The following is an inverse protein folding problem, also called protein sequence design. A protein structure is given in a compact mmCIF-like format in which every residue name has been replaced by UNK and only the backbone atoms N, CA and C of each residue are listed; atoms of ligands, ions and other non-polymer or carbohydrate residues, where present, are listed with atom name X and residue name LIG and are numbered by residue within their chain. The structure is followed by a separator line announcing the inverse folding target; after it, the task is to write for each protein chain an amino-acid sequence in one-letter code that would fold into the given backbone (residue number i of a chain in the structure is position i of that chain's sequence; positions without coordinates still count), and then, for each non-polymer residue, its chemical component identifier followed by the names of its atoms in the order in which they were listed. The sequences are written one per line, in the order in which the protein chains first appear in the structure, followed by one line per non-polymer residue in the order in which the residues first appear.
data_IF_125533189757
#
_entry.id   IF_125533189757
#
_cell.length_a   1.000
_cell.length_b   1.000
_cell.length_c   1.000
_cell.angle_alpha   90.00
_cell.angle_beta   90.00
_cell.angle_gamma   90.00
#
_symmetry.space_group_name_H-M   'P 1'
#
loop_
_entity.id
_entity.type
_entity.pdbx_description
1 polymer ?
#
# COMPACT_ATOMS: atom_id res chain seq x y z
N UNK A 1 -12.04 -25.36 5.80
CA UNK A 1 -11.48 -23.87 6.64
C UNK A 1 -10.68 -22.90 5.48
N UNK A 2 -11.72 -22.37 4.60
CA UNK A 2 -10.98 -21.58 3.34
C UNK A 2 -11.22 -20.27 4.18
N UNK A 3 -10.02 -19.66 4.66
CA UNK A 3 -9.33 -18.19 4.90
C UNK A 3 -10.61 -17.47 3.85
N UNK A 4 -11.02 -16.89 4.75
CA UNK A 4 -11.75 -15.55 4.01
C UNK A 4 -10.28 -14.60 3.49
N UNK A 5 -10.10 -14.54 2.42
CA UNK A 5 -9.50 -13.24 2.30
C UNK A 5 -10.07 -12.14 2.99
N UNK A 6 -9.81 -11.79 3.97
CA UNK A 6 -10.07 -10.30 4.78
C UNK A 6 -9.70 -8.94 2.81
N UNK A 7 -10.65 -8.67 2.79
CA UNK A 7 -10.79 -8.15 1.60
C UNK A 7 -9.74 -6.63 2.11
N UNK A 8 -9.07 -6.26 1.83
CA UNK A 8 -8.09 -5.20 2.58
C UNK A 8 -8.47 -4.19 1.46
N UNK A 9 -8.91 -3.01 2.63
CA UNK A 9 -9.53 -1.79 1.35
C UNK A 9 -8.59 -1.35 0.74
N UNK A 10 -8.46 -0.93 -0.39
CA UNK A 10 -7.60 -0.33 -1.73
C UNK A 10 -7.02 0.73 -0.45
N UNK A 11 -5.99 1.09 -0.55
CA UNK A 11 -5.14 1.99 0.11
C UNK A 11 -4.95 3.47 -0.35
N UNK A 12 -5.29 3.26 -1.52
CA UNK A 12 -4.98 4.15 -2.92
C UNK A 12 -5.52 4.63 -3.44
N UNK A 13 -5.83 6.00 -4.04
CA UNK A 13 -6.87 6.61 -5.10
C UNK A 13 -6.56 5.88 -6.49
N UNK A 14 -7.40 5.03 -7.69
CA UNK A 14 -6.89 4.45 -8.53
C UNK A 14 -6.88 5.11 -9.91
N UNK A 15 -7.65 6.57 -10.09
CA UNK A 15 -7.39 7.85 -11.03
C UNK A 15 -6.16 7.88 -10.50
N UNK A 16 -5.47 8.34 -9.18
CA UNK A 16 -4.32 9.33 -9.09
C UNK A 16 -3.02 8.03 -9.30
N UNK A 17 -3.00 7.32 -9.23
CA UNK A 17 -2.00 5.92 -9.67
C UNK A 17 -1.74 5.98 -10.97
N UNK A 18 -3.00 5.62 -11.64
CA UNK A 18 -3.23 5.45 -12.89
C UNK A 18 -2.25 6.67 -13.43
N UNK A 19 -2.62 8.17 -13.36
CA UNK A 19 -2.32 9.60 -13.83
C UNK A 19 -1.29 9.68 -13.58
N UNK A 20 -0.47 9.49 -12.18
CA UNK A 20 0.99 9.24 -12.43
C UNK A 20 2.01 8.04 -13.14
N UNK A 21 1.19 6.92 -13.30
CA UNK A 21 2.14 6.10 -14.31
C UNK A 21 1.91 6.81 -15.96
N UNK A 22 0.85 7.09 -16.22
CA UNK A 22 0.46 8.17 -17.41
C UNK A 22 1.62 9.04 -17.67
N UNK A 23 1.94 10.16 -16.65
CA UNK A 23 2.75 10.88 -16.76
C UNK A 23 4.29 10.80 -16.84
N UNK A 24 4.68 9.30 -17.01
CA UNK A 24 5.66 8.58 -16.98
C UNK A 24 5.62 8.12 -18.28
N UNK A 25 4.78 8.41 -19.38
CA UNK A 25 4.58 7.83 -20.62
C UNK A 25 4.31 6.59 -20.88
N UNK A 26 3.79 6.00 -19.65
CA UNK A 26 3.76 4.26 -19.56
C UNK A 26 1.88 4.18 -19.79
N UNK A 27 1.78 2.89 -19.63
CA UNK A 27 0.71 2.46 -19.64
C UNK A 27 0.53 1.54 -18.24
N UNK A 28 -1.00 1.93 -17.96
CA UNK A 28 -1.31 0.88 -16.39
C UNK A 28 -1.89 0.09 -17.04
N UNK A 29 -1.21 -1.40 -16.66
CA UNK A 29 -2.52 -2.51 -16.65
C UNK A 29 -3.32 -2.94 -15.79
N UNK A 30 -4.66 -2.99 -16.03
CA UNK A 30 -5.75 -3.13 -14.90
C UNK A 30 -5.36 -3.79 -13.45
N UNK A 31 -4.38 -5.14 -13.68
CA UNK A 31 -4.05 -5.63 -12.71
C UNK A 31 -3.51 -5.47 -11.46
N UNK A 32 -2.59 -3.99 -11.91
CA UNK A 32 -1.92 -2.87 -10.75
C UNK A 32 -3.39 -2.46 -10.50
N UNK A 33 -4.12 -2.11 -10.67
CA UNK A 33 -5.35 -0.85 -9.89
C UNK A 33 -6.26 -1.90 -8.90
N UNK A 34 -6.48 -3.26 -10.01
CA UNK A 34 -7.34 -3.99 -9.21
C UNK A 34 -7.13 -4.96 -8.91
N UNK A 35 -5.74 -5.40 -8.65
CA UNK A 35 -4.72 -6.81 -7.80
C UNK A 35 -4.97 -6.08 -6.83
N UNK A 36 -4.38 -7.21 -5.97
CA UNK A 36 -3.59 -6.95 -4.26
C UNK A 36 -2.38 -6.94 -4.25
N UNK A 37 -1.73 -6.92 -5.24
CA UNK A 37 -0.29 -6.50 -4.89
C UNK A 37 0.15 -5.29 -4.77
N UNK A 38 -0.06 -4.55 -5.42
CA UNK A 38 0.00 -2.68 -5.22
C UNK A 38 -0.38 -2.46 -3.58
N UNK A 39 -1.92 -3.04 -3.15
CA UNK A 39 -2.05 -2.79 -1.76
C UNK A 39 -1.20 -3.59 -0.76
N UNK A 40 -1.00 -4.58 -1.30
CA UNK A 40 0.32 -5.63 -0.33
C UNK A 40 1.16 -4.76 -0.10
N UNK A 41 1.90 -4.27 -1.20
CA UNK A 41 3.19 -3.76 -0.94
C UNK A 41 2.80 -2.65 -0.01
N UNK A 42 1.98 -1.82 0.10
CA UNK A 42 1.44 -0.31 0.97
C UNK A 42 1.72 -0.75 2.24
N UNK A 43 0.45 -1.81 2.61
CA UNK A 43 0.40 -2.68 3.61
C UNK A 43 1.68 -3.30 4.05
N UNK A 44 2.62 -3.52 3.99
CA UNK A 44 3.72 -4.09 3.81
C UNK A 44 4.95 -2.93 4.83
N UNK A 45 4.50 -2.21 3.96
CA UNK A 45 5.26 -0.93 4.24
C UNK A 45 5.16 -0.51 5.27
N UNK A 46 3.43 -0.13 5.73
CA UNK A 46 3.08 0.43 6.71
C UNK A 46 3.20 -0.36 7.90
N UNK A 47 3.50 -2.01 7.50
CA UNK A 47 3.26 -2.62 8.97
C UNK A 47 4.81 -2.46 9.61
N UNK A 48 5.67 -2.70 8.79
CA UNK A 48 7.36 -2.30 9.05
C UNK A 48 7.19 -0.85 9.76
N UNK A 49 6.63 -0.05 9.42
CA UNK A 49 6.69 1.22 10.07
C UNK A 49 6.04 1.55 11.41
N UNK A 50 4.76 1.26 11.11
CA UNK A 50 4.26 1.10 12.54
C UNK A 50 5.29 0.06 13.52
N UNK A 51 5.44 -1.34 13.11
CA UNK A 51 6.94 -2.22 13.77
C UNK A 51 7.94 -1.16 14.46
N UNK A 52 8.57 -0.84 13.98
CA UNK A 52 9.84 0.65 14.06
C UNK A 52 9.14 1.80 14.96
N UNK A 53 7.90 1.92 14.62
CA UNK A 53 7.42 3.33 15.78
C UNK A 53 7.05 2.55 16.91
N UNK A 54 6.75 1.14 17.44
CA UNK A 54 6.61 0.71 18.45
C UNK A 54 7.54 0.57 18.89
N UNK A 55 8.81 -0.37 18.50
CA UNK A 55 9.74 -0.84 18.66
C UNK A 55 10.32 0.49 19.62
N UNK A 56 10.26 1.83 19.06
CA UNK A 56 11.04 3.00 19.52
C UNK A 56 9.83 3.41 20.74
N UNK A 57 8.95 2.83 21.18
CA UNK A 57 7.91 3.26 22.23
C UNK A 57 6.49 4.69 21.56
N UNK A 58 7.33 5.00 20.44
CA UNK A 58 5.95 5.74 19.83
C UNK A 58 4.77 5.11 18.99
N UNK A 59 3.55 5.56 19.85
CA UNK A 59 2.23 5.81 19.00
C UNK A 59 2.48 6.40 17.99
N UNK A 60 3.08 7.09 17.43
CA UNK A 60 2.92 8.02 15.87
C UNK A 60 4.37 7.64 15.07
N UNK A 61 3.80 7.07 13.88
CA UNK A 61 4.92 7.16 13.05
C UNK A 61 5.20 7.95 12.23
N UNK A 62 7.00 7.89 12.32
CA UNK A 62 7.27 9.00 11.63
C UNK A 62 7.71 8.68 10.69
N UNK A 63 8.17 9.89 9.62
CA UNK A 63 9.34 9.56 8.38
C UNK A 63 10.36 8.60 8.32
N UNK A 64 10.72 8.43 9.35
CA UNK A 64 12.07 7.73 9.32
C UNK A 64 11.58 6.59 9.80
N UNK A 65 9.98 6.37 9.90
CA UNK A 65 9.96 4.83 10.54
C UNK A 65 9.37 4.15 9.02
N UNK A 66 9.08 5.03 7.72
CA UNK A 66 8.96 4.26 6.67
C UNK A 66 10.16 3.61 6.07
#
# INVERSE_FOLDING_TARGET
MAKKKAQVDTLFVKSKVRDYIKSNDCNTASAILDGDKLNGLIMDLLDKAVARAKANGRKTVKPRDL
#
